data_IF_621505326727
#
_entry.id   IF_621505326727
#
_cell.length_a   1.000
_cell.length_b   1.000
_cell.length_c   1.000
_cell.angle_alpha   90.00
_cell.angle_beta   90.00
_cell.angle_gamma   90.00
#
_symmetry.space_group_name_H-M   'P 1'
#
loop_
_entity.id
_entity.type
_entity.pdbx_description
1 polymer ?
2 non-polymer ?
3 non-polymer ?
4 water ?
#
# COMPACT_ATOMS: atom_id res chain seq x y z
N UNK A 12 -7.25 11.60 -17.75
CA UNK A 12 -6.32 10.48 -17.51
C UNK A 12 -5.31 10.79 -16.38
N UNK A 13 -5.46 10.11 -15.21
CA UNK A 13 -4.55 10.30 -14.06
C UNK A 13 -3.21 9.64 -14.37
N UNK A 14 -2.07 10.34 -14.25
CA UNK A 14 -0.79 9.69 -14.54
C UNK A 14 -0.55 8.50 -13.61
N UNK A 15 0.03 7.43 -14.17
CA UNK A 15 0.38 6.24 -13.39
C UNK A 15 1.57 6.64 -12.52
N UNK A 16 1.82 5.90 -11.43
CA UNK A 16 2.95 6.22 -10.56
C UNK A 16 4.28 6.06 -11.30
N UNK A 17 5.29 6.94 -11.06
CA UNK A 17 6.62 6.65 -11.60
C UNK A 17 7.07 5.33 -10.95
N UNK A 18 7.77 4.48 -11.69
CA UNK A 18 8.19 3.17 -11.21
C UNK A 18 9.64 3.15 -10.73
N UNK A 19 10.49 4.07 -11.25
CA UNK A 19 11.92 4.12 -10.94
C UNK A 19 12.40 5.26 -10.06
N UNK A 20 13.25 4.92 -9.08
CA UNK A 20 13.91 5.87 -8.19
C UNK A 20 15.38 5.47 -8.03
N UNK A 21 16.33 6.42 -7.94
CA UNK A 21 17.75 6.05 -7.80
C UNK A 21 18.07 5.24 -6.56
N UNK A 22 17.35 5.52 -5.47
CA UNK A 22 17.53 4.93 -4.15
C UNK A 22 16.16 4.63 -3.54
N UNK A 23 16.06 4.57 -2.18
CA UNK A 23 14.83 4.29 -1.47
C UNK A 23 13.76 5.36 -1.70
N UNK A 24 12.52 4.92 -1.86
CA UNK A 24 11.41 5.80 -2.14
C UNK A 24 10.34 5.77 -1.05
N UNK A 25 9.46 6.79 -1.04
CA UNK A 25 8.36 6.91 -0.09
C UNK A 25 7.06 7.43 -0.73
N UNK A 26 5.96 6.79 -0.37
CA UNK A 26 4.62 7.17 -0.74
C UNK A 26 3.79 7.29 0.51
N UNK A 27 2.80 8.17 0.50
CA UNK A 27 1.91 8.38 1.65
C UNK A 27 0.45 8.30 1.22
N UNK A 28 -0.40 7.82 2.13
CA UNK A 28 -1.83 7.64 1.98
C UNK A 28 -2.46 8.41 3.12
N UNK A 29 -3.53 9.13 2.84
CA UNK A 29 -4.17 10.00 3.82
C UNK A 29 -5.69 10.07 3.67
N UNK A 30 -6.40 9.31 4.50
CA UNK A 30 -7.87 9.27 4.50
C UNK A 30 -8.46 10.48 5.23
N UNK A 31 -9.33 11.23 4.54
CA UNK A 31 -9.91 12.45 5.09
C UNK A 31 -11.13 12.23 5.95
N UNK A 32 -11.36 13.15 6.87
CA UNK A 32 -12.54 13.16 7.72
C UNK A 32 -13.27 14.48 7.48
N UNK A 33 -14.60 14.40 7.48
CA UNK A 33 -15.47 15.55 7.32
C UNK A 33 -16.26 15.61 6.04
N UNK A 34 -15.98 14.71 5.09
CA UNK A 34 -16.64 14.68 3.79
C UNK A 34 -16.67 13.30 3.16
N UNK A 35 -17.39 13.19 2.05
CA UNK A 35 -17.46 12.02 1.18
C UNK A 35 -17.42 12.47 -0.31
N UNK A 36 -17.08 11.54 -1.18
CA UNK A 36 -17.18 11.66 -2.62
C UNK A 36 -18.32 10.67 -2.99
N UNK A 37 -19.21 11.08 -3.89
CA UNK A 37 -20.25 10.21 -4.38
C UNK A 37 -20.00 10.09 -5.86
N UNK A 38 -20.13 8.87 -6.41
CA UNK A 38 -19.84 8.56 -7.81
C UNK A 38 -20.74 7.44 -8.32
N UNK A 39 -20.84 7.18 -9.66
CA UNK A 39 -21.59 5.99 -10.12
C UNK A 39 -20.98 4.70 -9.59
N UNK A 40 -21.76 3.59 -9.56
CA UNK A 40 -21.27 2.28 -9.12
C UNK A 40 -20.23 1.75 -10.10
N UNK A 41 -19.24 0.98 -9.59
CA UNK A 41 -18.15 0.38 -10.38
C UNK A 41 -17.25 1.44 -11.07
N UNK A 42 -17.20 2.65 -10.49
CA UNK A 42 -16.37 3.76 -10.97
C UNK A 42 -14.92 3.49 -10.63
N UNK A 43 -14.01 4.08 -11.40
CA UNK A 43 -12.57 3.96 -11.15
C UNK A 43 -12.25 4.64 -9.81
N UNK A 44 -11.26 4.10 -9.05
CA UNK A 44 -10.85 4.61 -7.75
C UNK A 44 -10.40 6.08 -7.80
N UNK A 45 -9.63 6.45 -8.83
CA UNK A 45 -9.11 7.80 -9.04
C UNK A 45 -10.10 8.68 -9.79
N UNK A 46 -10.38 9.88 -9.24
CA UNK A 46 -11.29 10.85 -9.88
C UNK A 46 -10.61 12.17 -10.19
N UNK A 47 -9.37 12.31 -9.71
CA UNK A 47 -8.55 13.49 -9.93
C UNK A 47 -7.18 13.40 -9.29
N UNK A 48 -6.39 14.47 -9.46
CA UNK A 48 -5.06 14.60 -8.91
C UNK A 48 -4.67 16.06 -8.71
N UNK A 49 -3.69 16.27 -7.82
CA UNK A 49 -3.12 17.59 -7.56
C UNK A 49 -1.66 17.55 -8.04
N UNK A 50 -1.28 18.56 -8.81
CA UNK A 50 0.06 18.70 -9.35
C UNK A 50 0.61 20.08 -9.00
N UNK A 51 1.93 20.27 -9.12
CA UNK A 51 2.52 21.59 -8.91
C UNK A 51 2.26 22.41 -10.19
N UNK A 52 2.45 23.74 -10.13
CA UNK A 52 2.30 24.62 -11.29
C UNK A 52 3.28 24.24 -12.43
N UNK A 53 4.44 23.68 -12.06
CA UNK A 53 5.49 23.22 -12.98
C UNK A 53 5.07 21.90 -13.69
N UNK A 54 4.00 21.26 -13.22
CA UNK A 54 3.46 20.03 -13.79
C UNK A 54 3.79 18.73 -13.09
N UNK A 55 4.50 18.77 -11.96
CA UNK A 55 4.85 17.57 -11.21
C UNK A 55 3.63 17.05 -10.44
N UNK A 56 3.26 15.79 -10.67
CA UNK A 56 2.12 15.10 -10.05
C UNK A 56 2.48 14.83 -8.57
N UNK A 57 1.65 15.33 -7.63
CA UNK A 57 1.90 15.26 -6.18
C UNK A 57 1.11 14.18 -5.46
N UNK A 58 -0.20 14.13 -5.69
CA UNK A 58 -1.07 13.10 -5.13
C UNK A 58 -2.36 12.90 -5.91
N UNK A 59 -2.95 11.72 -5.73
CA UNK A 59 -4.22 11.34 -6.37
C UNK A 59 -5.37 11.57 -5.41
N UNK A 60 -6.56 11.88 -5.96
CA UNK A 60 -7.82 12.05 -5.24
C UNK A 60 -8.58 10.77 -5.52
N UNK A 61 -8.78 9.95 -4.48
CA UNK A 61 -9.40 8.64 -4.64
C UNK A 61 -10.57 8.40 -3.73
N UNK A 62 -11.44 7.47 -4.15
CA UNK A 62 -12.51 6.99 -3.29
C UNK A 62 -11.85 5.89 -2.45
N UNK A 63 -12.25 5.77 -1.19
CA UNK A 63 -11.65 4.77 -0.32
C UNK A 63 -12.67 3.74 0.23
N UNK A 64 -13.28 4.03 1.39
CA UNK A 64 -14.22 3.15 2.07
C UNK A 64 -15.67 3.41 1.60
N UNK A 65 -16.36 2.36 1.08
CA UNK A 65 -17.76 2.46 0.64
C UNK A 65 -18.64 2.76 1.86
N UNK A 66 -19.37 3.89 1.84
CA UNK A 66 -20.21 4.34 2.95
C UNK A 66 -21.70 4.18 2.67
N UNK A 67 -22.04 3.40 1.64
CA UNK A 67 -23.41 3.13 1.23
C UNK A 67 -23.80 3.85 -0.03
N UNK A 68 -25.06 3.68 -0.47
CA UNK A 68 -25.55 4.30 -1.69
C UNK A 68 -25.77 5.81 -1.51
N UNK A 69 -25.60 6.56 -2.60
CA UNK A 69 -25.79 8.00 -2.59
C UNK A 69 -27.23 8.36 -2.90
N UNK A 70 -27.83 9.21 -2.07
CA UNK A 70 -29.18 9.71 -2.29
C UNK A 70 -29.09 11.22 -2.39
N UNK A 71 -29.37 11.76 -3.59
CA UNK A 71 -29.31 13.20 -3.82
C UNK A 71 -30.31 13.88 -2.88
N UNK A 72 -29.87 14.84 -2.03
CA UNK A 72 -30.83 15.52 -1.16
C UNK A 72 -31.95 16.20 -1.97
N UNK A 73 -33.24 15.95 -1.63
CA UNK A 73 -34.37 16.50 -2.43
C UNK A 73 -34.30 18.00 -2.75
N UNK A 74 -33.83 18.80 -1.79
CA UNK A 74 -33.66 20.24 -1.92
C UNK A 74 -32.51 20.66 -2.87
N UNK A 75 -31.79 19.67 -3.45
CA UNK A 75 -30.68 19.88 -4.40
C UNK A 75 -30.91 19.09 -5.70
N UNK A 76 -32.18 18.73 -6.00
CA UNK A 76 -32.61 18.06 -7.23
C UNK A 76 -32.22 19.00 -8.36
N UNK A 77 -31.60 18.45 -9.41
CA UNK A 77 -31.07 19.23 -10.53
C UNK A 77 -31.34 18.64 -11.91
N UNK A 78 -32.22 17.65 -11.98
CA UNK A 78 -32.57 16.96 -13.23
C UNK A 78 -31.50 16.00 -13.72
N UNK A 79 -30.46 15.78 -12.91
CA UNK A 79 -29.36 14.88 -13.23
C UNK A 79 -29.58 13.50 -12.64
N UNK A 80 -29.04 12.50 -13.36
CA UNK A 80 -29.12 11.09 -13.05
C UNK A 80 -28.02 10.73 -12.02
N UNK A 81 -28.46 10.34 -10.79
CA UNK A 81 -27.60 9.86 -9.70
C UNK A 81 -27.98 8.42 -9.34
N UNK A 82 -28.48 7.65 -10.34
CA UNK A 82 -28.92 6.27 -10.14
C UNK A 82 -27.78 5.31 -9.94
N UNK A 83 -27.86 4.53 -8.85
CA UNK A 83 -26.89 3.51 -8.42
C UNK A 83 -25.54 4.10 -7.92
N UNK A 84 -25.50 5.44 -7.72
CA UNK A 84 -24.34 6.16 -7.22
C UNK A 84 -24.01 5.75 -5.80
N UNK A 85 -22.73 5.51 -5.53
CA UNK A 85 -22.24 5.10 -4.22
C UNK A 85 -21.44 6.20 -3.54
N UNK A 86 -21.54 6.28 -2.21
CA UNK A 86 -20.84 7.24 -1.35
C UNK A 86 -19.57 6.56 -0.79
N UNK A 87 -18.43 7.28 -0.80
CA UNK A 87 -17.16 6.77 -0.30
C UNK A 87 -16.41 7.86 0.45
N UNK A 88 -15.51 7.48 1.36
CA UNK A 88 -14.61 8.42 2.01
C UNK A 88 -13.53 8.76 0.98
N UNK A 89 -12.84 9.89 1.19
CA UNK A 89 -11.78 10.35 0.31
C UNK A 89 -10.44 10.01 0.93
N UNK A 90 -9.52 9.53 0.08
CA UNK A 90 -8.16 9.23 0.47
C UNK A 90 -7.22 9.90 -0.50
N UNK A 91 -6.27 10.65 0.05
CA UNK A 91 -5.24 11.34 -0.74
C UNK A 91 -4.01 10.45 -0.76
N UNK A 92 -3.64 10.00 -1.98
CA UNK A 92 -2.54 9.07 -2.22
C UNK A 92 -1.41 9.75 -3.01
N UNK A 93 -0.26 10.00 -2.35
CA UNK A 93 0.86 10.65 -3.01
C UNK A 93 1.49 9.85 -4.14
N UNK A 94 2.14 10.55 -5.07
CA UNK A 94 2.94 9.96 -6.12
C UNK A 94 4.27 9.76 -5.40
N UNK A 95 4.88 8.56 -5.46
CA UNK A 95 6.13 8.35 -4.70
C UNK A 95 7.23 9.33 -5.06
N UNK A 96 8.13 9.58 -4.10
CA UNK A 96 9.30 10.43 -4.28
C UNK A 96 10.49 9.80 -3.58
N UNK A 97 11.66 10.37 -3.77
CA UNK A 97 12.87 9.87 -3.12
C UNK A 97 12.74 10.23 -1.65
N UNK A 98 13.00 9.26 -0.75
CA UNK A 98 12.91 9.41 0.71
C UNK A 98 13.74 10.58 1.24
N UNK A 99 14.91 10.83 0.63
CA UNK A 99 15.83 11.91 1.04
C UNK A 99 15.60 13.23 0.27
N UNK A 100 14.54 13.29 -0.55
CA UNK A 100 14.18 14.49 -1.29
C UNK A 100 13.25 15.32 -0.41
N UNK A 101 13.81 16.21 0.41
CA UNK A 101 13.07 17.04 1.37
C UNK A 101 12.01 17.94 0.74
N UNK A 102 12.36 18.59 -0.38
CA UNK A 102 11.48 19.48 -1.15
C UNK A 102 10.25 18.75 -1.65
N UNK A 103 10.42 17.54 -2.20
CA UNK A 103 9.32 16.73 -2.73
C UNK A 103 8.36 16.26 -1.66
N UNK A 104 8.91 15.89 -0.48
CA UNK A 104 8.17 15.41 0.70
C UNK A 104 7.32 16.56 1.24
N UNK A 105 7.93 17.75 1.32
CA UNK A 105 7.32 18.96 1.84
C UNK A 105 6.20 19.51 0.97
N UNK A 106 6.40 19.50 -0.35
CA UNK A 106 5.40 19.96 -1.33
C UNK A 106 4.15 19.09 -1.27
N UNK A 107 4.32 17.75 -1.12
CA UNK A 107 3.21 16.80 -1.01
C UNK A 107 2.37 17.13 0.23
N UNK A 108 3.03 17.32 1.40
CA UNK A 108 2.40 17.66 2.68
C UNK A 108 1.62 18.98 2.60
N UNK A 109 2.25 20.02 2.04
CA UNK A 109 1.66 21.35 1.85
C UNK A 109 0.51 21.31 0.85
N UNK A 110 0.67 20.52 -0.24
CA UNK A 110 -0.37 20.39 -1.26
C UNK A 110 -1.62 19.68 -0.69
N UNK A 111 -1.41 18.68 0.20
CA UNK A 111 -2.51 17.97 0.87
C UNK A 111 -3.23 18.90 1.86
N UNK A 112 -2.47 19.73 2.60
CA UNK A 112 -3.02 20.68 3.56
C UNK A 112 -3.80 21.80 2.85
N UNK A 113 -3.32 22.25 1.68
CA UNK A 113 -4.01 23.25 0.88
C UNK A 113 -5.33 22.66 0.36
N UNK A 114 -5.31 21.41 -0.16
CA UNK A 114 -6.54 20.76 -0.66
C UNK A 114 -7.62 20.61 0.43
N UNK A 115 -7.20 20.32 1.67
CA UNK A 115 -8.08 20.22 2.83
C UNK A 115 -8.79 21.58 3.05
N UNK A 116 -8.04 22.71 2.96
CA UNK A 116 -8.62 24.08 3.08
C UNK A 116 -9.56 24.39 1.93
N UNK A 117 -9.23 23.93 0.70
CA UNK A 117 -10.09 24.09 -0.47
C UNK A 117 -11.41 23.28 -0.29
N UNK A 118 -11.33 22.01 0.17
CA UNK A 118 -12.48 21.14 0.46
C UNK A 118 -13.42 21.78 1.50
N UNK A 119 -12.83 22.40 2.56
CA UNK A 119 -13.53 23.13 3.64
C UNK A 119 -14.40 24.24 3.03
N UNK A 120 -13.86 24.96 2.02
CA UNK A 120 -14.61 26.03 1.35
C UNK A 120 -15.66 25.42 0.43
N UNK A 121 -15.29 24.34 -0.30
CA UNK A 121 -16.15 23.64 -1.24
C UNK A 121 -17.43 23.09 -0.59
N UNK A 122 -17.35 22.48 0.58
CA UNK A 122 -18.53 21.93 1.27
C UNK A 122 -19.39 23.05 1.88
N UNK A 123 -18.81 24.25 1.98
CA UNK A 123 -19.49 25.42 2.49
C UNK A 123 -20.31 26.12 1.41
N UNK A 124 -19.73 26.34 0.21
CA UNK A 124 -20.43 27.03 -0.87
C UNK A 124 -20.87 26.18 -2.07
N UNK A 125 -20.23 25.03 -2.28
CA UNK A 125 -20.54 24.15 -3.42
C UNK A 125 -20.83 22.72 -2.94
N UNK A 126 -21.54 22.57 -1.81
CA UNK A 126 -21.89 21.25 -1.25
C UNK A 126 -22.72 20.47 -2.24
N UNK A 127 -22.37 19.19 -2.44
CA UNK A 127 -23.00 18.24 -3.38
C UNK A 127 -22.70 18.52 -4.87
N UNK A 128 -21.58 19.20 -5.13
CA UNK A 128 -21.11 19.53 -6.48
C UNK A 128 -19.76 18.91 -6.75
N UNK A 129 -19.41 18.62 -8.05
CA UNK A 129 -18.06 18.10 -8.31
C UNK A 129 -16.99 19.13 -8.00
N UNK A 130 -15.77 18.67 -7.76
CA UNK A 130 -14.63 19.56 -7.58
C UNK A 130 -14.31 20.12 -8.98
N UNK A 131 -13.97 21.40 -9.09
CA UNK A 131 -13.61 21.98 -10.39
C UNK A 131 -12.09 22.03 -10.57
N UNK A 132 -11.55 21.81 -11.79
CA UNK A 132 -10.09 21.88 -11.96
C UNK A 132 -9.59 23.32 -11.82
N UNK A 133 -9.06 23.65 -10.64
CA UNK A 133 -8.58 25.00 -10.31
C UNK A 133 -7.11 25.05 -9.87
N UNK A 134 -6.56 26.27 -9.87
CA UNK A 134 -5.21 26.58 -9.41
C UNK A 134 -5.35 27.26 -8.05
N UNK A 135 -4.46 26.94 -7.11
CA UNK A 135 -4.45 27.58 -5.78
C UNK A 135 -4.18 29.10 -5.91
N UNK A 136 -4.66 29.87 -4.92
CA UNK A 136 -4.53 31.34 -4.87
C UNK A 136 -3.07 31.81 -4.97
N UNK A 137 -2.14 31.05 -4.38
CA UNK A 137 -0.71 31.36 -4.45
C UNK A 137 -0.04 30.87 -5.75
N UNK A 138 -0.76 30.07 -6.54
CA UNK A 138 -0.29 29.50 -7.80
C UNK A 138 0.49 28.20 -7.68
N UNK A 139 0.79 27.75 -6.45
CA UNK A 139 1.58 26.55 -6.21
C UNK A 139 0.97 25.25 -6.68
N UNK A 140 -0.36 25.06 -6.48
CA UNK A 140 -1.05 23.82 -6.76
C UNK A 140 -2.19 23.87 -7.75
N UNK A 141 -2.32 22.82 -8.56
CA UNK A 141 -3.36 22.70 -9.57
C UNK A 141 -4.12 21.40 -9.40
N UNK A 142 -5.46 21.47 -9.42
CA UNK A 142 -6.35 20.30 -9.38
C UNK A 142 -6.67 19.96 -10.82
N UNK A 143 -6.56 18.68 -11.16
CA UNK A 143 -6.96 18.16 -12.46
C UNK A 143 -8.01 17.13 -12.13
N UNK A 144 -9.17 17.19 -12.78
CA UNK A 144 -10.27 16.25 -12.59
C UNK A 144 -10.27 15.27 -13.75
N UNK A 145 -10.13 13.97 -13.45
CA UNK A 145 -10.08 12.90 -14.45
C UNK A 145 -11.40 12.16 -14.60
N UNK A 146 -12.26 12.26 -13.58
CA UNK A 146 -13.62 11.74 -13.60
C UNK A 146 -14.57 12.84 -13.09
N UNK A 147 -15.25 13.53 -14.03
CA UNK A 147 -16.19 14.61 -13.74
C UNK A 147 -17.50 14.09 -13.12
N UNK A 148 -17.82 12.81 -13.37
CA UNK A 148 -19.02 12.17 -12.81
C UNK A 148 -18.79 11.83 -11.32
N UNK A 149 -18.79 12.88 -10.47
CA UNK A 149 -18.61 12.78 -9.02
C UNK A 149 -19.17 14.02 -8.39
N UNK A 150 -19.45 13.96 -7.07
CA UNK A 150 -19.85 15.10 -6.24
C UNK A 150 -19.10 15.03 -4.89
N UNK A 151 -18.85 16.18 -4.26
CA UNK A 151 -18.19 16.29 -2.95
C UNK A 151 -19.25 16.80 -1.99
N UNK A 152 -19.46 16.09 -0.87
CA UNK A 152 -20.47 16.49 0.12
C UNK A 152 -19.96 16.34 1.54
N UNK A 153 -20.36 17.28 2.40
CA UNK A 153 -19.99 17.34 3.81
C UNK A 153 -20.53 16.17 4.60
N UNK A 154 -19.81 15.81 5.65
CA UNK A 154 -20.13 14.72 6.54
C UNK A 154 -20.32 13.41 5.80
N UNK A 155 -21.52 12.84 5.93
CA UNK A 155 -21.96 11.58 5.36
C UNK A 155 -22.59 11.71 3.97
N UNK A 156 -22.87 12.94 3.53
CA UNK A 156 -23.46 13.22 2.22
C UNK A 156 -24.95 13.01 2.17
N UNK A 157 -25.60 12.92 3.35
CA UNK A 157 -27.04 12.68 3.44
C UNK A 157 -27.78 14.02 3.44
N UNK A 158 -27.31 14.98 4.24
CA UNK A 158 -27.90 16.31 4.33
C UNK A 158 -27.41 17.23 3.20
N UNK A 159 -28.29 18.15 2.75
CA UNK A 159 -27.99 19.15 1.72
C UNK A 159 -26.92 20.14 2.21
N UNK A 160 -26.95 20.46 3.52
CA UNK A 160 -26.03 21.40 4.14
C UNK A 160 -25.06 20.74 5.12
N UNK A 161 -23.87 21.34 5.25
CA UNK A 161 -22.82 20.90 6.16
C UNK A 161 -23.11 21.32 7.60
N UNK A 162 -22.26 20.88 8.51
CA UNK A 162 -22.23 21.26 9.92
C UNK A 162 -21.01 22.17 10.16
N UNK A 163 -20.60 22.91 9.12
CA UNK A 163 -19.46 23.82 9.17
C UNK A 163 -18.12 23.15 9.43
N UNK A 164 -17.96 21.90 8.92
CA UNK A 164 -16.75 21.12 9.12
C UNK A 164 -15.49 21.73 8.51
N UNK A 165 -14.37 21.58 9.22
CA UNK A 165 -13.04 21.89 8.73
C UNK A 165 -12.52 20.50 8.30
N UNK A 166 -12.09 20.36 7.04
CA UNK A 166 -11.57 19.10 6.51
C UNK A 166 -10.18 18.87 7.06
N UNK A 167 -9.96 17.75 7.71
CA UNK A 167 -8.71 17.46 8.37
C UNK A 167 -8.10 16.15 7.88
N UNK A 168 -6.90 15.85 8.30
CA UNK A 168 -6.28 14.53 8.21
C UNK A 168 -5.93 14.02 9.58
N UNK A 169 -5.88 12.71 9.81
CA UNK A 169 -5.39 12.21 11.11
C UNK A 169 -4.63 10.96 11.11
N UNK A 170 -3.67 10.84 12.14
CA UNK A 170 -2.87 9.60 12.06
C UNK A 170 -3.68 8.33 11.94
N UNK A 171 -4.92 8.33 12.40
CA UNK A 171 -5.70 7.11 12.25
C UNK A 171 -5.98 6.81 10.78
N UNK A 172 -5.99 7.83 9.95
CA UNK A 172 -6.14 7.70 8.53
C UNK A 172 -4.87 7.69 7.70
N UNK A 173 -3.72 7.57 8.35
CA UNK A 173 -2.47 7.67 7.70
C UNK A 173 -1.67 6.39 7.53
N UNK A 174 -1.06 6.28 6.38
CA UNK A 174 -0.15 5.21 5.99
C UNK A 174 1.03 5.81 5.24
N UNK A 175 2.11 5.03 5.22
CA UNK A 175 3.32 5.33 4.50
C UNK A 175 3.76 4.04 3.82
N UNK A 176 4.31 4.13 2.59
CA UNK A 176 4.81 2.99 1.81
C UNK A 176 6.24 3.29 1.41
N UNK A 177 7.17 2.39 1.76
CA UNK A 177 8.60 2.54 1.51
C UNK A 177 9.06 1.46 0.53
N UNK A 178 9.77 1.89 -0.52
CA UNK A 178 10.38 1.03 -1.52
C UNK A 178 11.88 1.04 -1.34
N UNK A 179 12.51 -0.15 -1.35
CA UNK A 179 13.94 -0.32 -1.20
C UNK A 179 14.41 -1.33 -2.21
N UNK A 180 15.70 -1.27 -2.61
CA UNK A 180 16.28 -2.26 -3.50
C UNK A 180 16.18 -3.60 -2.78
N UNK A 181 15.64 -4.65 -3.45
CA UNK A 181 15.46 -5.99 -2.88
C UNK A 181 16.75 -6.56 -2.28
N UNK A 182 17.90 -6.32 -2.94
CA UNK A 182 19.23 -6.76 -2.53
C UNK A 182 19.71 -6.17 -1.19
N UNK A 183 19.08 -5.08 -0.76
CA UNK A 183 19.42 -4.39 0.48
C UNK A 183 18.75 -4.96 1.71
N UNK A 184 17.63 -5.70 1.54
CA UNK A 184 16.90 -6.26 2.66
C UNK A 184 17.72 -7.33 3.41
N UNK A 185 18.12 -6.97 4.63
CA UNK A 185 18.97 -7.83 5.46
C UNK A 185 20.39 -7.30 5.63
N UNK A 186 20.80 -6.29 4.83
CA UNK A 186 22.16 -5.71 4.93
C UNK A 186 22.25 -4.66 6.04
N UNK A 187 21.09 -4.07 6.46
CA UNK A 187 20.98 -3.02 7.49
C UNK A 187 21.81 -1.77 7.14
N UNK A 188 22.14 -1.56 5.85
CA UNK A 188 23.03 -0.50 5.36
C UNK A 188 22.55 0.92 5.60
N UNK A 189 21.24 1.13 5.56
CA UNK A 189 20.63 2.45 5.70
C UNK A 189 19.61 2.45 6.85
N UNK A 190 19.18 3.64 7.36
CA UNK A 190 18.13 3.67 8.40
C UNK A 190 16.77 3.16 7.93
N UNK A 191 16.43 3.27 6.62
CA UNK A 191 15.16 2.75 6.04
C UNK A 191 15.18 1.23 6.18
N UNK A 192 16.29 0.61 5.73
CA UNK A 192 16.48 -0.84 5.76
C UNK A 192 16.37 -1.35 7.17
N UNK A 193 17.00 -0.66 8.14
CA UNK A 193 16.96 -1.05 9.56
C UNK A 193 15.56 -0.94 10.11
N UNK A 194 14.79 0.07 9.68
CA UNK A 194 13.41 0.24 10.10
C UNK A 194 12.55 -0.94 9.56
N UNK A 195 12.73 -1.29 8.28
CA UNK A 195 12.06 -2.41 7.63
C UNK A 195 12.43 -3.75 8.27
N UNK A 196 13.71 -3.94 8.61
CA UNK A 196 14.22 -5.17 9.23
C UNK A 196 13.74 -5.33 10.69
N UNK A 197 13.19 -4.25 11.28
CA UNK A 197 12.64 -4.28 12.63
C UNK A 197 11.21 -4.85 12.63
N UNK A 198 10.63 -5.17 11.43
CA UNK A 198 9.31 -5.79 11.32
C UNK A 198 9.30 -7.06 12.18
N UNK A 199 8.26 -7.26 13.03
CA UNK A 199 8.25 -8.43 13.94
C UNK A 199 8.30 -9.78 13.25
N UNK A 200 7.80 -9.85 12.00
CA UNK A 200 7.80 -11.08 11.21
C UNK A 200 9.18 -11.39 10.66
N UNK A 201 10.05 -10.38 10.46
CA UNK A 201 11.37 -10.62 9.91
C UNK A 201 12.32 -11.25 10.93
N UNK A 202 12.83 -12.43 10.60
CA UNK A 202 13.73 -13.21 11.47
C UNK A 202 15.16 -13.16 10.92
N UNK A 203 15.97 -12.21 11.41
CA UNK A 203 17.35 -12.02 10.97
C UNK A 203 18.25 -13.25 11.17
N UNK A 204 17.99 -14.04 12.22
CA UNK A 204 18.71 -15.28 12.55
C UNK A 204 18.76 -16.26 11.37
N UNK A 205 17.75 -16.22 10.49
CA UNK A 205 17.65 -17.08 9.30
C UNK A 205 18.82 -16.91 8.31
N UNK A 206 19.50 -15.74 8.33
CA UNK A 206 20.67 -15.47 7.48
C UNK A 206 21.85 -16.38 7.83
N UNK A 207 22.27 -16.38 9.11
CA UNK A 207 23.36 -17.24 9.60
C UNK A 207 22.97 -18.71 9.53
N UNK A 208 21.65 -19.00 9.64
CA UNK A 208 21.10 -20.35 9.51
C UNK A 208 21.32 -20.86 8.10
N UNK A 209 21.00 -20.04 7.06
CA UNK A 209 21.23 -20.41 5.66
C UNK A 209 22.71 -20.74 5.40
N UNK A 210 23.63 -19.91 5.95
CA UNK A 210 25.08 -20.07 5.81
C UNK A 210 25.54 -21.48 6.23
N UNK A 211 25.06 -21.96 7.40
CA UNK A 211 25.33 -23.30 7.96
C UNK A 211 24.84 -24.45 7.07
N UNK A 212 23.64 -24.33 6.47
CA UNK A 212 23.05 -25.35 5.61
C UNK A 212 23.76 -25.49 4.26
N UNK A 213 24.48 -24.43 3.82
CA UNK A 213 25.05 -24.35 2.46
C UNK A 213 26.58 -24.23 2.34
N UNK A 214 27.32 -24.81 3.30
CA UNK A 214 28.79 -24.79 3.31
C UNK A 214 29.44 -25.59 2.16
N UNK A 215 28.91 -26.80 1.86
CA UNK A 215 29.40 -27.67 0.78
C UNK A 215 29.01 -27.16 -0.60
N UNK A 216 28.11 -26.16 -0.64
CA UNK A 216 27.60 -25.56 -1.87
C UNK A 216 28.45 -24.38 -2.34
N UNK A 217 28.78 -24.37 -3.63
CA UNK A 217 29.54 -23.29 -4.25
C UNK A 217 28.52 -22.29 -4.79
N UNK A 218 28.20 -21.27 -3.97
CA UNK A 218 27.16 -20.29 -4.33
C UNK A 218 27.73 -19.06 -5.05
N UNK A 219 27.06 -18.64 -6.14
CA UNK A 219 27.44 -17.48 -6.96
C UNK A 219 27.55 -16.20 -6.11
N UNK A 220 26.59 -15.97 -5.20
CA UNK A 220 26.58 -14.85 -4.26
C UNK A 220 25.91 -15.36 -2.98
N UNK A 221 26.70 -15.91 -2.07
CA UNK A 221 26.22 -16.51 -0.82
C UNK A 221 25.56 -15.55 0.18
N UNK A 222 25.99 -14.29 0.21
CA UNK A 222 25.46 -13.26 1.10
C UNK A 222 24.09 -12.74 0.63
N UNK A 223 23.91 -12.64 -0.69
CA UNK A 223 22.67 -12.24 -1.35
C UNK A 223 21.67 -13.39 -1.15
N UNK A 224 22.13 -14.66 -1.37
CA UNK A 224 21.36 -15.88 -1.18
C UNK A 224 20.79 -15.96 0.23
N UNK A 225 21.64 -15.70 1.26
CA UNK A 225 21.23 -15.70 2.67
C UNK A 225 20.19 -14.63 3.01
N UNK A 226 20.33 -13.44 2.38
CA UNK A 226 19.40 -12.31 2.54
C UNK A 226 18.03 -12.65 1.97
N UNK A 227 18.01 -13.23 0.75
CA UNK A 227 16.77 -13.62 0.07
C UNK A 227 16.07 -14.73 0.85
N UNK A 228 16.86 -15.71 1.35
CA UNK A 228 16.35 -16.84 2.15
C UNK A 228 15.61 -16.35 3.38
N UNK A 229 16.25 -15.48 4.18
CA UNK A 229 15.71 -14.92 5.41
C UNK A 229 14.45 -14.11 5.15
N UNK A 230 14.43 -13.31 4.06
CA UNK A 230 13.29 -12.51 3.63
C UNK A 230 12.09 -13.40 3.25
N UNK A 231 12.29 -14.33 2.29
CA UNK A 231 11.24 -15.26 1.85
C UNK A 231 10.77 -16.18 2.96
N UNK A 232 11.71 -16.81 3.71
CA UNK A 232 11.36 -17.70 4.82
C UNK A 232 10.49 -16.96 5.84
N UNK A 233 10.89 -15.74 6.22
CA UNK A 233 10.16 -14.91 7.17
C UNK A 233 8.72 -14.65 6.70
N UNK A 234 8.53 -14.32 5.42
CA UNK A 234 7.21 -14.06 4.81
C UNK A 234 6.35 -15.32 4.81
N UNK A 235 6.91 -16.45 4.33
CA UNK A 235 6.26 -17.76 4.26
C UNK A 235 5.83 -18.23 5.64
N UNK A 236 6.73 -18.13 6.65
CA UNK A 236 6.43 -18.55 8.02
C UNK A 236 5.32 -17.70 8.65
N UNK A 237 5.36 -16.38 8.43
CA UNK A 237 4.34 -15.45 8.92
C UNK A 237 2.97 -15.71 8.26
N UNK A 238 2.96 -15.99 6.95
CA UNK A 238 1.73 -16.32 6.23
C UNK A 238 1.06 -17.54 6.87
N UNK A 239 1.86 -18.59 7.19
CA UNK A 239 1.40 -19.81 7.84
C UNK A 239 0.87 -19.52 9.24
N UNK A 240 1.59 -18.66 9.99
CA UNK A 240 1.22 -18.22 11.33
C UNK A 240 -0.14 -17.52 11.28
N UNK A 241 -0.30 -16.60 10.33
CA UNK A 241 -1.56 -15.87 10.13
C UNK A 241 -2.69 -16.76 9.65
N UNK A 242 -2.40 -17.71 8.73
CA UNK A 242 -3.41 -18.65 8.22
C UNK A 242 -3.96 -19.52 9.35
N UNK A 243 -3.09 -19.94 10.28
CA UNK A 243 -3.46 -20.73 11.46
C UNK A 243 -4.24 -19.86 12.44
N UNK A 244 -3.72 -18.66 12.73
CA UNK A 244 -4.33 -17.68 13.65
C UNK A 244 -5.74 -17.24 13.24
N UNK A 245 -5.92 -16.87 11.97
CA UNK A 245 -7.18 -16.35 11.45
C UNK A 245 -8.05 -17.33 10.69
N UNK A 246 -7.57 -18.57 10.51
CA UNK A 246 -8.31 -19.58 9.77
C UNK A 246 -8.50 -19.19 8.32
N UNK A 247 -7.37 -18.90 7.62
CA UNK A 247 -7.38 -18.45 6.23
C UNK A 247 -7.20 -19.64 5.29
N UNK A 248 -8.04 -19.72 4.26
CA UNK A 248 -7.95 -20.72 3.21
C UNK A 248 -6.82 -20.24 2.27
N UNK A 249 -5.68 -20.99 2.27
CA UNK A 249 -4.50 -20.73 1.43
C UNK A 249 -4.40 -21.89 0.46
N UNK A 250 -4.45 -21.59 -0.87
CA UNK A 250 -4.37 -22.60 -1.93
C UNK A 250 -5.41 -23.70 -1.64
N UNK A 251 -4.97 -24.95 -1.43
CA UNK A 251 -5.85 -26.06 -1.08
C UNK A 251 -5.89 -26.35 0.43
N UNK A 252 -5.23 -25.52 1.28
CA UNK A 252 -5.23 -25.73 2.73
C UNK A 252 -6.55 -25.28 3.35
N UNK A 253 -7.15 -26.18 4.11
CA UNK A 253 -8.42 -25.97 4.77
C UNK A 253 -8.20 -25.83 6.29
N UNK A 254 -8.40 -24.61 6.87
CA UNK A 254 -8.20 -24.45 8.32
C UNK A 254 -9.07 -25.37 9.18
N UNK A 255 -10.29 -25.67 8.70
CA UNK A 255 -11.21 -26.56 9.39
C UNK A 255 -10.69 -27.99 9.50
N UNK A 256 -9.81 -28.43 8.55
CA UNK A 256 -9.19 -29.77 8.61
C UNK A 256 -8.27 -29.89 9.83
N UNK A 257 -7.83 -28.75 10.40
CA UNK A 257 -6.98 -28.68 11.58
C UNK A 257 -7.73 -28.09 12.79
N UNK A 258 -9.08 -28.13 12.76
CA UNK A 258 -10.01 -27.67 13.79
C UNK A 258 -9.87 -26.17 14.11
N UNK A 259 -9.51 -25.37 13.07
CA UNK A 259 -9.36 -23.92 13.18
C UNK A 259 -10.60 -23.27 12.57
N UNK A 260 -11.28 -22.45 13.36
CA UNK A 260 -12.47 -21.74 12.90
C UNK A 260 -12.04 -20.51 12.10
N UNK A 261 -12.50 -20.33 10.84
CA UNK A 261 -12.19 -19.09 10.11
C UNK A 261 -12.72 -17.85 10.81
N UNK A 262 -11.82 -16.90 11.11
CA UNK A 262 -12.14 -15.64 11.79
C UNK A 262 -11.60 -14.43 11.04
N UNK A 263 -11.53 -14.53 9.69
CA UNK A 263 -11.10 -13.49 8.74
C UNK A 263 -11.58 -13.90 7.34
N UNK A 264 -11.77 -12.92 6.43
CA UNK A 264 -12.24 -13.18 5.08
C UNK A 264 -11.15 -13.62 4.09
N UNK A 265 -9.89 -13.47 4.48
CA UNK A 265 -8.75 -13.88 3.66
C UNK A 265 -7.52 -13.09 4.02
N UNK A 266 -6.48 -13.18 3.17
CA UNK A 266 -5.20 -12.48 3.33
C UNK A 266 -5.32 -10.94 3.27
N UNK A 267 -6.31 -10.44 2.50
CA UNK A 267 -6.58 -9.01 2.29
C UNK A 267 -7.46 -8.38 3.36
N UNK A 268 -7.94 -9.19 4.32
CA UNK A 268 -8.79 -8.70 5.41
C UNK A 268 -8.02 -7.64 6.21
N UNK A 269 -8.60 -6.43 6.46
CA UNK A 269 -7.84 -5.38 7.19
C UNK A 269 -7.12 -5.82 8.46
N UNK A 270 -7.74 -6.74 9.24
CA UNK A 270 -7.13 -7.21 10.48
C UNK A 270 -5.91 -8.10 10.26
N UNK A 271 -5.89 -8.86 9.15
CA UNK A 271 -4.77 -9.72 8.74
C UNK A 271 -3.64 -8.78 8.29
N UNK A 272 -3.99 -7.76 7.47
CA UNK A 272 -3.03 -6.75 7.00
C UNK A 272 -2.41 -6.01 8.18
N UNK A 273 -3.22 -5.61 9.19
CA UNK A 273 -2.74 -4.94 10.41
C UNK A 273 -1.81 -5.81 11.23
N UNK A 274 -2.06 -7.15 11.27
CA UNK A 274 -1.20 -8.09 11.99
C UNK A 274 0.22 -8.18 11.42
N UNK A 275 0.42 -7.80 10.13
CA UNK A 275 1.78 -7.75 9.52
C UNK A 275 2.56 -6.57 10.10
N UNK A 276 1.86 -5.46 10.40
CA UNK A 276 2.38 -4.17 10.89
C UNK A 276 3.13 -3.42 9.78
N UNK A 277 4.18 -4.06 9.23
CA UNK A 277 4.96 -3.60 8.09
C UNK A 277 4.56 -4.63 7.02
N UNK A 278 3.58 -4.25 6.18
CA UNK A 278 2.98 -5.12 5.15
C UNK A 278 3.77 -5.23 3.84
N UNK A 279 4.36 -6.39 3.49
CA UNK A 279 5.00 -6.50 2.16
C UNK A 279 3.97 -6.24 1.06
N UNK A 280 4.30 -5.33 0.12
CA UNK A 280 3.44 -4.95 -0.98
C UNK A 280 3.88 -5.49 -2.33
N UNK A 281 4.99 -6.23 -2.38
CA UNK A 281 5.56 -6.80 -3.61
C UNK A 281 5.43 -8.32 -3.58
N UNK A 282 5.10 -8.92 -4.76
CA UNK A 282 4.96 -10.36 -4.95
C UNK A 282 6.28 -11.07 -4.54
N UNK A 283 6.26 -11.96 -3.52
CA UNK A 283 7.51 -12.59 -3.06
C UNK A 283 8.36 -13.29 -4.11
N UNK A 284 7.73 -13.90 -5.13
CA UNK A 284 8.44 -14.64 -6.20
C UNK A 284 9.34 -13.75 -7.09
N UNK A 285 9.12 -12.42 -7.08
CA UNK A 285 9.95 -11.47 -7.83
C UNK A 285 11.41 -11.41 -7.33
N UNK A 286 11.64 -11.63 -6.01
CA UNK A 286 12.98 -11.57 -5.42
C UNK A 286 13.96 -12.62 -5.94
N UNK A 287 13.44 -13.78 -6.38
CA UNK A 287 14.22 -14.88 -6.98
C UNK A 287 15.04 -14.38 -8.20
N UNK A 288 14.50 -13.36 -8.91
CA UNK A 288 15.10 -12.75 -10.09
C UNK A 288 16.44 -12.04 -9.80
N UNK A 289 16.69 -11.63 -8.54
CA UNK A 289 17.95 -10.96 -8.17
C UNK A 289 19.13 -11.94 -8.00
N UNK A 290 18.85 -13.25 -7.99
CA UNK A 290 19.84 -14.34 -7.85
C UNK A 290 20.02 -15.06 -9.19
N UNK A 291 21.10 -15.86 -9.31
CA UNK A 291 21.37 -16.70 -10.48
C UNK A 291 20.40 -17.89 -10.41
N UNK A 292 20.10 -18.56 -11.57
CA UNK A 292 19.23 -19.75 -11.64
C UNK A 292 19.63 -20.78 -10.56
N UNK A 293 20.95 -20.97 -10.37
CA UNK A 293 21.56 -21.91 -9.42
C UNK A 293 21.38 -21.52 -7.95
N UNK A 294 21.67 -20.25 -7.61
CA UNK A 294 21.53 -19.71 -6.25
C UNK A 294 20.08 -19.67 -5.80
N UNK A 295 19.14 -19.39 -6.74
CA UNK A 295 17.72 -19.35 -6.47
C UNK A 295 17.22 -20.74 -6.13
N UNK A 296 17.66 -21.78 -6.90
CA UNK A 296 17.31 -23.20 -6.67
C UNK A 296 17.73 -23.61 -5.25
N UNK A 297 18.93 -23.19 -4.85
CA UNK A 297 19.53 -23.41 -3.52
C UNK A 297 18.74 -22.74 -2.40
N UNK A 298 18.27 -21.49 -2.62
CA UNK A 298 17.46 -20.75 -1.65
C UNK A 298 16.11 -21.42 -1.52
N UNK A 299 15.44 -21.69 -2.67
CA UNK A 299 14.10 -22.29 -2.71
C UNK A 299 14.02 -23.69 -2.10
N UNK A 300 15.02 -24.54 -2.37
CA UNK A 300 15.09 -25.91 -1.86
C UNK A 300 15.18 -25.97 -0.33
N UNK A 301 15.79 -24.96 0.31
CA UNK A 301 15.94 -24.88 1.77
C UNK A 301 14.74 -24.27 2.51
N UNK A 302 13.77 -23.68 1.79
CA UNK A 302 12.61 -23.07 2.44
C UNK A 302 11.60 -24.07 3.00
N UNK A 303 11.19 -25.09 2.20
CA UNK A 303 10.20 -26.12 2.60
C UNK A 303 10.49 -26.66 4.02
N UNK A 304 11.73 -27.12 4.37
CA UNK A 304 11.96 -27.66 5.72
C UNK A 304 11.74 -26.70 6.89
N UNK A 305 11.95 -25.40 6.70
CA UNK A 305 11.69 -24.37 7.72
C UNK A 305 10.18 -24.29 8.04
N UNK A 306 9.32 -24.49 7.02
CA UNK A 306 7.88 -24.52 7.18
C UNK A 306 7.48 -25.86 7.82
N UNK A 307 8.00 -26.98 7.27
CA UNK A 307 7.71 -28.35 7.71
C UNK A 307 8.15 -28.70 9.15
N UNK A 308 9.07 -27.92 9.74
CA UNK A 308 9.52 -28.17 11.10
C UNK A 308 8.67 -27.38 12.11
N UNK A 309 7.79 -26.49 11.62
CA UNK A 309 6.93 -25.65 12.47
C UNK A 309 5.45 -25.82 12.20
N UNK A 310 5.10 -26.22 10.97
CA UNK A 310 3.70 -26.36 10.52
C UNK A 310 3.42 -27.70 9.88
N UNK A 311 2.13 -28.08 9.83
CA UNK A 311 1.72 -29.34 9.21
C UNK A 311 2.19 -29.41 7.76
N UNK A 312 2.30 -30.64 7.20
CA UNK A 312 2.70 -30.89 5.81
C UNK A 312 1.78 -30.13 4.85
N UNK A 313 0.46 -30.22 5.08
CA UNK A 313 -0.55 -29.53 4.26
C UNK A 313 -0.39 -28.01 4.26
N UNK A 314 -0.29 -27.38 5.43
CA UNK A 314 -0.08 -25.93 5.51
C UNK A 314 1.25 -25.52 4.89
N UNK A 315 2.33 -26.30 5.13
CA UNK A 315 3.65 -26.02 4.57
C UNK A 315 3.67 -26.11 3.05
N UNK A 316 3.14 -27.22 2.46
CA UNK A 316 3.08 -27.45 1.01
C UNK A 316 2.27 -26.31 0.35
N UNK A 317 1.08 -26.00 0.91
CA UNK A 317 0.20 -24.96 0.39
C UNK A 317 0.74 -23.56 0.43
N UNK A 318 1.43 -23.17 1.51
CA UNK A 318 2.05 -21.85 1.62
C UNK A 318 3.21 -21.75 0.61
N UNK A 319 4.06 -22.80 0.59
CA UNK A 319 5.18 -22.90 -0.34
C UNK A 319 4.71 -22.80 -1.79
N UNK A 320 3.72 -23.63 -2.21
CA UNK A 320 3.19 -23.61 -3.57
C UNK A 320 2.54 -22.28 -3.91
N UNK A 321 1.76 -21.72 -2.97
CA UNK A 321 1.09 -20.43 -3.15
C UNK A 321 2.09 -19.33 -3.58
N UNK A 322 3.21 -19.19 -2.85
CA UNK A 322 4.21 -18.18 -3.19
C UNK A 322 5.06 -18.50 -4.42
N UNK A 323 5.19 -19.79 -4.77
CA UNK A 323 5.93 -20.30 -5.94
C UNK A 323 5.23 -19.87 -7.25
N UNK A 324 3.88 -20.01 -7.32
CA UNK A 324 3.05 -19.66 -8.48
C UNK A 324 2.73 -18.16 -8.60
N UNK A 325 3.46 -17.33 -7.85
CA UNK A 325 3.28 -15.88 -7.86
C UNK A 325 2.22 -15.32 -6.93
N UNK A 326 1.95 -16.03 -5.84
CA UNK A 326 0.99 -15.58 -4.85
C UNK A 326 1.40 -14.29 -4.16
N UNK A 327 0.42 -13.42 -3.90
CA UNK A 327 0.59 -12.12 -3.25
C UNK A 327 0.29 -12.25 -1.76
N UNK A 328 1.00 -11.48 -0.93
CA UNK A 328 0.84 -11.45 0.52
C UNK A 328 -0.58 -10.94 0.91
N UNK A 329 -1.07 -9.87 0.23
CA UNK A 329 -2.38 -9.27 0.49
C UNK A 329 -2.94 -8.53 -0.72
N UNK A 330 -3.32 -9.28 -1.75
CA UNK A 330 -3.91 -8.69 -2.94
C UNK A 330 -2.87 -8.12 -3.91
N UNK A 331 -3.35 -7.52 -5.02
CA UNK A 331 -2.49 -6.98 -6.07
C UNK A 331 -1.36 -6.13 -5.51
N UNK A 332 -0.15 -6.55 -5.79
CA UNK A 332 1.03 -5.84 -5.30
C UNK A 332 1.60 -4.80 -6.24
N UNK A 333 2.66 -4.11 -5.77
CA UNK A 333 3.41 -3.15 -6.58
C UNK A 333 4.65 -3.94 -7.01
N UNK A 334 4.59 -4.49 -8.24
CA UNK A 334 5.60 -5.43 -8.77
C UNK A 334 6.51 -4.93 -9.87
N UNK A 335 6.26 -3.72 -10.37
CA UNK A 335 7.03 -3.11 -11.47
C UNK A 335 7.91 -1.93 -11.01
N UNK A 336 8.10 -1.77 -9.68
CA UNK A 336 8.90 -0.70 -9.10
C UNK A 336 10.40 -1.11 -9.16
N UNK A 337 11.29 -0.15 -9.52
CA UNK A 337 12.72 -0.41 -9.67
C UNK A 337 13.59 0.64 -8.94
N UNK A 338 14.88 0.30 -8.69
CA UNK A 338 15.87 1.13 -7.99
C UNK A 338 17.24 1.05 -8.71
N UNK A 339 18.10 2.03 -8.45
CA UNK A 339 19.44 2.10 -8.99
C UNK A 339 19.52 2.85 -10.29
N UNK A 340 20.34 2.33 -11.21
CA UNK A 340 20.59 2.91 -12.53
C UNK A 340 19.36 2.71 -13.42
N UNK A 341 18.84 3.81 -14.00
CA UNK A 341 17.70 3.86 -14.92
C UNK A 341 17.86 2.92 -16.12
N UNK A 342 19.11 2.76 -16.60
CA UNK A 342 19.48 1.95 -17.76
C UNK A 342 19.55 0.45 -17.47
N UNK A 343 20.00 0.08 -16.25
CA UNK A 343 20.12 -1.29 -15.76
C UNK A 343 19.34 -1.33 -14.43
N UNK A 344 17.97 -1.25 -14.46
CA UNK A 344 17.21 -1.17 -13.21
C UNK A 344 17.14 -2.45 -12.39
N UNK A 345 17.17 -2.29 -11.06
CA UNK A 345 17.13 -3.40 -10.11
C UNK A 345 15.80 -3.44 -9.41
N UNK A 346 15.40 -4.64 -8.94
CA UNK A 346 14.13 -4.83 -8.26
C UNK A 346 13.97 -4.03 -6.96
N UNK A 347 12.84 -3.34 -6.85
CA UNK A 347 12.47 -2.62 -5.64
C UNK A 347 11.34 -3.39 -5.01
N UNK A 348 11.41 -3.58 -3.69
CA UNK A 348 10.36 -4.27 -2.94
C UNK A 348 9.72 -3.25 -2.00
N UNK A 349 8.39 -3.25 -1.91
CA UNK A 349 7.64 -2.24 -1.17
C UNK A 349 6.98 -2.72 0.08
N UNK A 350 6.88 -1.81 1.07
CA UNK A 350 6.32 -2.13 2.37
C UNK A 350 5.39 -1.07 2.86
N UNK A 351 4.19 -1.48 3.30
CA UNK A 351 3.19 -0.57 3.82
C UNK A 351 3.21 -0.53 5.34
N UNK A 352 3.40 0.67 5.90
CA UNK A 352 3.34 0.89 7.34
C UNK A 352 1.86 1.12 7.65
N UNK A 353 1.21 0.08 8.17
CA UNK A 353 -0.21 0.10 8.52
C UNK A 353 -0.58 1.24 9.49
N UNK A 354 0.35 1.54 10.40
CA UNK A 354 0.37 2.66 11.36
C UNK A 354 1.69 3.34 11.06
N UNK A 355 1.72 4.68 10.95
CA UNK A 355 2.95 5.41 10.67
C UNK A 355 3.81 5.48 11.94
N UNK A 356 5.03 4.88 11.93
CA UNK A 356 5.87 4.94 13.14
C UNK A 356 6.48 6.33 13.29
N UNK A 357 7.01 6.64 14.49
CA UNK A 357 7.63 7.95 14.78
C UNK A 357 8.69 8.35 13.77
N UNK A 358 9.54 7.40 13.32
CA UNK A 358 10.61 7.63 12.33
C UNK A 358 10.10 8.17 10.97
N UNK A 359 8.84 7.87 10.62
CA UNK A 359 8.23 8.30 9.35
C UNK A 359 7.19 9.41 9.47
N UNK A 360 6.86 9.85 10.71
CA UNK A 360 5.87 10.91 10.96
C UNK A 360 6.10 12.23 10.21
N UNK A 361 7.36 12.62 10.00
CA UNK A 361 7.78 13.84 9.29
C UNK A 361 7.38 13.87 7.81
N UNK A 362 7.04 12.69 7.23
CA UNK A 362 6.61 12.57 5.82
C UNK A 362 5.10 12.83 5.67
N UNK A 363 4.39 12.91 6.79
CA UNK A 363 2.94 13.03 6.81
C UNK A 363 2.44 14.45 7.11
N UNK A 364 1.37 14.91 6.39
CA UNK A 364 0.82 16.24 6.68
C UNK A 364 0.10 16.25 8.02
N UNK A 365 0.19 17.37 8.74
CA UNK A 365 -0.49 17.47 10.04
C UNK A 365 -1.42 18.67 10.03
N UNK A 366 -2.74 18.45 10.19
CA UNK A 366 -3.74 19.55 10.23
C UNK A 366 -3.37 20.52 11.36
N UNK A 367 -3.19 21.79 11.00
CA UNK A 367 -2.84 22.86 11.93
C UNK A 367 -3.96 23.24 12.87
X LIG B 1 -3.98 0.12 -2.65
X LIG B 1 -4.05 -0.49 -4.03
X LIG B 1 -5.30 0.91 -2.44
X LIG B 1 -3.88 -1.03 -1.63
X LIG B 1 -1.82 1.72 -3.68
X LIG B 1 -1.63 0.74 -4.78
X LIG B 1 -2.54 2.95 -4.26
X LIG B 1 -2.70 1.09 -2.50
X LIG B 1 -0.39 2.06 -3.08
X LIG B 1 -0.41 3.16 -2.17
X LIG B 1 0.95 3.75 -1.95
X LIG B 1 1.96 3.11 -2.76
X LIG B 1 1.08 5.24 -2.19
X LIG B 1 1.51 5.86 -0.98
X LIG B 1 2.13 5.32 -3.30
X LIG B 1 2.91 6.50 -3.28
X LIG B 1 2.93 4.10 -2.98
X LIG B 1 3.96 3.67 -3.92
X LIG B 1 3.80 3.34 -5.24
X LIG B 1 4.93 3.21 -5.89
X LIG B 1 5.90 3.45 -4.91
X LIG B 1 7.32 3.41 -4.95
X LIG B 1 8.04 3.18 -6.08
X LIG B 1 7.98 3.68 -3.80
X LIG B 1 7.27 3.99 -2.71
X LIG B 1 5.95 4.05 -2.56
X LIG B 1 5.31 3.74 -3.71
X LIG C 1 -7.07 -1.28 3.80
X LIG C 1 -7.73 -0.08 3.30
X LIG C 1 -7.16 -1.38 5.24
X LIG C 1 -7.70 -2.44 3.23
X LIG C 1 -5.67 -1.20 3.39
X LIG D 1 -8.65 29.08 1.09
X LIG D 1 -9.29 30.24 1.68
X LIG D 1 -9.14 27.86 1.76
X LIG D 1 -8.94 29.04 -0.34
X LIG D 1 -7.19 29.16 1.27
#
# INVERSE_FOLDING_TARGET
GAQPNLGRSTKATPDFPTHFPKSSIGIENELAGLVVAMPANSAQKFGYVKSAQGDALFMLTKDMNQGSYQRPPSLQDGKNYQNWQTHTVELVSYPCEMDDKAAVETRKQAMLWLATHFTTHIDQSNHQPLAPIQSEDGRFVIEITNAKHVIAAGNGISAESQGQTITMTPSGQQATVGVAAKGFGTSATPELRLLESAPWYQKSLKSQFASLTSAENLDDKELAANVFAYLTSIYLKTAELAKKFGIYINEWDPMSEQITPNANGLTDPKVKNAWEILPRTKPSKIVEILSKSDAKAVMKHIKPQLQSRYSESLSKNVFQYFQDGGEVAGHGINNATVGDKHSPELAILFEFRTVPNELQSYLPKTESTTKSEVKLLDQFDPMKRKTVIQQVESLV
ADP PB O1B O2B O3B PA O1A O2A O3A O5' C5' C4' O4' C3' O3' C2' O2' C1' N9 C8 N7 C5 C6 N6 N1 C2 N3 C4
SO4 S O1 O2 O3 O4
SO4 S O1 O2 O3 O4
#
